data_IF_441800934721
#
_entry.id   IF_441800934721
#
_cell.length_a   1.000
_cell.length_b   1.000
_cell.length_c   1.000
_cell.angle_alpha   90.00
_cell.angle_beta   90.00
_cell.angle_gamma   90.00
#
_symmetry.space_group_name_H-M   'P 1'
#
loop_
_entity.id
_entity.type
_entity.pdbx_description
1 polymer ?
#
# COMPACT_ATOMS: atom_id res chain seq x y z
N UNK A 1 52.71 45.52 -47.20
CA UNK A 1 51.34 45.54 -46.98
C UNK A 1 50.64 44.19 -46.95
N UNK A 2 50.30 43.60 -45.73
CA UNK A 2 50.02 42.32 -45.43
C UNK A 2 47.97 42.48 -45.38
N UNK A 3 47.09 42.45 -45.66
CA UNK A 3 46.09 42.41 -46.11
C UNK A 3 45.47 40.89 -44.59
N UNK A 4 44.58 41.45 -43.84
CA UNK A 4 44.23 40.79 -42.74
C UNK A 4 42.96 40.06 -43.33
N UNK A 5 42.15 38.88 -43.63
CA UNK A 5 41.24 38.42 -43.51
C UNK A 5 40.01 39.17 -42.63
N UNK A 6 38.70 39.16 -43.22
CA UNK A 6 37.73 39.24 -42.73
C UNK A 6 37.46 38.12 -41.65
N UNK A 7 37.46 38.16 -40.26
CA UNK A 7 36.92 37.66 -39.29
C UNK A 7 35.90 36.87 -40.16
N UNK A 8 35.75 35.36 -39.73
CA UNK A 8 35.23 34.48 -40.39
C UNK A 8 33.98 34.40 -39.70
N UNK A 9 32.57 33.92 -40.32
CA UNK A 9 31.67 33.92 -40.07
C UNK A 9 31.29 32.92 -38.43
N UNK A 10 31.50 33.23 -37.88
CA UNK A 10 31.61 32.04 -37.07
C UNK A 10 30.35 32.52 -35.30
N UNK A 11 29.86 33.39 -35.52
CA UNK A 11 28.81 33.89 -34.77
C UNK A 11 27.36 33.33 -35.45
N UNK A 12 27.16 32.30 -36.68
CA UNK A 12 26.43 31.86 -37.08
C UNK A 12 26.30 31.00 -36.69
N UNK A 13 27.24 29.66 -36.29
CA UNK A 13 27.62 28.55 -36.07
C UNK A 13 26.99 27.99 -34.56
N UNK A 14 27.23 28.86 -33.78
CA UNK A 14 26.63 28.77 -32.63
C UNK A 14 25.19 29.10 -32.24
N UNK A 15 24.42 29.83 -32.58
CA UNK A 15 22.81 29.63 -33.13
C UNK A 15 22.54 28.99 -33.70
N UNK A 16 23.29 28.13 -34.50
CA UNK A 16 22.61 27.38 -35.12
C UNK A 16 22.72 25.30 -34.10
N UNK A 17 24.05 25.73 -33.60
CA UNK A 17 23.93 24.49 -32.47
C UNK A 17 23.11 24.23 -31.29
N UNK A 18 22.77 25.63 -30.70
CA UNK A 18 21.71 26.09 -29.80
C UNK A 18 20.55 25.30 -30.43
N UNK A 19 19.55 26.07 -31.41
CA UNK A 19 18.22 25.52 -31.98
C UNK A 19 18.62 24.01 -32.01
N UNK A 20 19.97 23.11 -32.57
CA UNK A 20 19.56 21.91 -32.62
C UNK A 20 19.53 21.17 -31.42
N UNK A 21 19.86 21.55 -30.44
CA UNK A 21 20.21 21.05 -28.82
C UNK A 21 18.95 21.01 -28.05
N UNK A 22 18.49 22.50 -28.24
CA UNK A 22 16.82 23.00 -27.77
C UNK A 22 15.80 22.03 -28.60
N UNK A 23 15.76 21.95 -29.44
CA UNK A 23 14.86 20.78 -30.53
C UNK A 23 14.74 20.03 -29.41
N UNK A 24 16.05 19.12 -29.13
CA UNK A 24 16.37 17.66 -29.07
C UNK A 24 16.07 17.21 -27.24
N UNK A 25 16.04 18.79 -26.71
CA UNK A 25 16.14 18.70 -25.26
C UNK A 25 14.42 18.77 -25.51
N UNK A 26 13.85 19.28 -26.02
CA UNK A 26 12.29 19.77 -26.30
C UNK A 26 11.68 18.39 -26.58
N UNK A 27 12.02 17.58 -27.53
CA UNK A 27 11.71 15.78 -27.63
C UNK A 27 11.70 15.13 -26.93
N UNK A 28 13.01 15.34 -26.04
CA UNK A 28 13.49 14.00 -25.07
C UNK A 28 12.29 14.42 -23.63
N UNK A 29 12.26 15.46 -23.18
CA UNK A 29 10.95 15.91 -22.82
C UNK A 29 9.66 15.51 -23.11
N UNK A 30 9.24 15.67 -24.07
CA UNK A 30 8.12 15.27 -24.46
C UNK A 30 7.79 13.45 -24.72
N UNK A 31 8.52 12.97 -25.11
CA UNK A 31 9.42 11.22 -24.39
C UNK A 31 9.21 10.86 -23.41
N UNK A 32 9.96 11.86 -22.31
CA UNK A 32 9.78 11.68 -20.97
C UNK A 32 8.37 11.47 -20.55
N UNK A 33 7.51 12.50 -20.58
CA UNK A 33 6.49 12.45 -20.61
C UNK A 33 5.41 11.55 -20.87
N UNK A 34 5.60 11.22 -22.47
CA UNK A 34 4.69 9.81 -22.80
C UNK A 34 5.00 8.84 -22.08
N UNK A 35 6.61 8.23 -21.72
CA UNK A 35 6.81 6.97 -21.19
C UNK A 35 6.24 7.13 -19.53
N UNK A 36 6.12 8.60 -19.10
CA UNK A 36 5.73 8.70 -17.60
C UNK A 36 4.39 8.11 -17.76
N UNK A 37 3.17 9.03 -18.53
CA UNK A 37 1.77 8.36 -18.55
C UNK A 37 1.80 7.39 -18.68
N UNK A 38 2.64 5.95 -19.49
CA UNK A 38 2.57 5.19 -19.80
C UNK A 38 2.58 4.00 -18.90
N UNK A 39 4.03 4.66 -18.09
CA UNK A 39 4.41 3.83 -16.54
C UNK A 39 2.55 4.10 -15.40
N UNK A 40 2.60 5.31 -15.69
CA UNK A 40 1.57 5.60 -14.13
C UNK A 40 -0.13 4.69 -15.00
N UNK A 41 -0.26 5.05 -16.30
CA UNK A 41 -1.81 4.35 -16.68
C UNK A 41 -1.41 2.60 -16.57
N UNK A 42 -0.06 2.14 -16.62
CA UNK A 42 -0.10 0.81 -16.58
C UNK A 42 0.35 0.42 -15.20
N UNK A 43 0.74 1.22 -14.55
CA UNK A 43 0.16 1.08 -12.70
C UNK A 43 -0.98 1.34 -12.34
N UNK A 44 -1.96 2.02 -12.89
CA UNK A 44 -3.22 2.41 -12.36
C UNK A 44 -4.45 1.67 -13.08
N UNK A 45 -3.71 0.67 -14.40
CA UNK A 45 -4.87 -0.80 -14.43
C UNK A 45 -3.92 -1.96 -13.66
N UNK A 46 -3.01 -1.88 -13.37
CA UNK A 46 -2.37 -3.33 -12.65
C UNK A 46 -3.22 -3.45 -11.10
N UNK A 47 -3.39 -2.23 -10.57
CA UNK A 47 -4.03 -1.94 -9.28
C UNK A 47 -5.51 -1.56 -8.75
N UNK A 48 -6.66 -1.75 -9.85
CA UNK A 48 -7.73 -1.39 -9.30
C UNK A 48 -8.07 -0.99 -8.18
N UNK A 49 -7.77 -0.26 -6.92
CA UNK A 49 -8.54 0.25 -5.55
C UNK A 49 -7.44 -0.36 -4.95
N UNK A 50 -6.13 0.02 -4.93
CA UNK A 50 -5.27 -0.04 -3.79
C UNK A 50 -5.04 1.52 -3.34
N UNK A 51 -5.93 2.09 -2.59
CA UNK A 51 -6.05 3.36 -2.05
C UNK A 51 -4.16 3.24 -1.26
N UNK A 52 -3.08 3.49 -2.16
CA UNK A 52 -2.25 4.07 -1.58
C UNK A 52 -1.54 5.05 -0.35
N UNK A 53 -2.97 5.69 -0.32
CA UNK A 53 -3.38 6.92 0.30
C UNK A 53 -4.06 6.20 1.84
N UNK A 54 -4.39 4.77 1.90
CA UNK A 54 -5.54 4.96 3.14
C UNK A 54 -4.29 5.24 3.77
N UNK A 55 -4.74 5.91 5.19
CA UNK A 55 -3.87 6.62 6.11
C UNK A 55 -3.53 5.50 7.36
N UNK A 56 -4.17 5.64 8.50
CA UNK A 56 -3.64 4.51 9.26
C UNK A 56 -5.04 3.59 9.41
N UNK A 57 -5.07 2.64 9.51
CA UNK A 57 -6.11 1.48 9.16
C UNK A 57 -7.51 2.19 10.55
N UNK A 58 -8.34 1.84 10.02
CA UNK A 58 -9.55 1.84 10.54
C UNK A 58 -9.95 0.65 11.98
N UNK A 59 -10.94 0.81 12.41
CA UNK A 59 -11.08 -0.74 13.58
C UNK A 59 -11.40 -1.33 12.38
N UNK A 60 -12.46 -1.53 11.83
CA UNK A 60 -12.84 -2.61 10.97
C UNK A 60 -11.82 -3.34 9.85
N UNK A 61 -10.99 -2.51 9.21
CA UNK A 61 -9.91 -2.99 8.96
C UNK A 61 -9.10 -3.85 9.30
N UNK A 62 -8.53 -2.87 10.70
CA UNK A 62 -7.98 -3.93 11.58
C UNK A 62 -8.48 -5.28 12.13
N UNK A 63 -9.96 -5.20 12.42
CA UNK A 63 -10.74 -6.19 13.18
C UNK A 63 -10.24 -7.47 11.64
N UNK A 64 -10.95 -7.15 10.51
CA UNK A 64 -10.77 -7.94 9.37
C UNK A 64 -9.63 -8.65 9.32
N UNK A 65 -8.80 -7.60 9.30
CA UNK A 65 -6.81 -8.67 9.24
C UNK A 65 -7.01 -9.63 10.53
N UNK A 66 -7.30 -9.10 11.82
CA UNK A 66 -7.44 -9.77 13.15
C UNK A 66 -8.25 -10.80 12.97
N UNK A 67 -9.46 -11.02 12.01
CA UNK A 67 -9.99 -12.61 11.70
C UNK A 67 -9.10 -13.42 11.06
N UNK A 68 -8.50 -12.84 9.68
CA UNK A 68 -7.33 -13.88 9.16
C UNK A 68 -6.52 -14.33 10.07
N UNK A 69 -5.87 -13.88 10.70
CA UNK A 69 -4.72 -13.97 11.95
C UNK A 69 -4.93 -15.10 12.46
N UNK A 70 -6.93 -15.50 12.99
CA UNK A 70 -6.90 -16.39 14.14
C UNK A 70 -7.62 -17.37 13.38
N UNK A 71 -8.08 -17.16 11.92
CA UNK A 71 -9.19 -18.13 11.34
C UNK A 71 -7.93 -19.79 11.35
N UNK A 72 -6.42 -19.67 10.69
CA UNK A 72 -5.96 -21.27 11.03
C UNK A 72 -5.73 -21.47 12.56
N UNK A 73 -5.99 -20.28 13.73
CA UNK A 73 -5.75 -20.88 14.93
C UNK A 73 -7.51 -21.96 15.22
N UNK A 74 -8.18 -21.81 14.89
CA UNK A 74 -9.21 -22.31 15.06
C UNK A 74 -9.94 -23.82 14.66
N UNK A 75 -9.98 -24.76 15.65
CA UNK A 75 -9.95 -26.54 15.48
C UNK A 75 -11.50 -26.84 14.72
N UNK A 76 -12.38 -25.53 15.36
CA UNK A 76 -13.88 -25.83 14.93
C UNK A 76 -14.25 -25.39 13.03
N UNK A 77 -15.49 -26.42 12.91
CA UNK A 77 -15.99 -26.07 11.66
C UNK A 77 -16.41 -24.49 11.46
N UNK A 78 -16.24 -23.84 10.31
CA UNK A 78 -17.19 -22.41 9.94
C UNK A 78 -17.23 -21.40 11.17
N UNK A 79 -16.03 -20.65 11.69
CA UNK A 79 -16.43 -19.99 12.59
C UNK A 79 -17.10 -18.53 12.34
N UNK A 80 -17.97 -18.29 13.53
CA UNK A 80 -18.73 -17.62 13.08
C UNK A 80 -18.50 -16.19 14.61
N UNK A 81 -18.00 -15.28 13.68
CA UNK A 81 -17.34 -13.81 14.59
C UNK A 81 -18.12 -12.98 14.57
N UNK A 82 -17.75 -12.58 16.18
CA UNK A 82 -19.18 -11.30 16.56
C UNK A 82 -18.70 -10.21 16.17
N UNK A 83 -19.36 -9.75 14.84
CA UNK A 83 -19.21 -8.49 13.86
C UNK A 83 -19.20 -7.25 14.26
N UNK A 84 -20.64 -7.47 15.14
CA UNK A 84 -21.51 -6.53 15.72
C UNK A 84 -20.79 -5.74 17.53
N UNK A 85 -20.18 -6.23 17.78
CA UNK A 85 -19.78 -6.36 19.44
C UNK A 85 -18.23 -6.52 19.84
N UNK A 86 -17.55 -5.99 18.73
CA UNK A 86 -15.95 -5.98 18.98
C UNK A 86 -15.59 -4.43 19.86
N UNK A 87 -14.48 -4.65 20.79
CA UNK A 87 -14.12 -3.77 21.10
C UNK A 87 -12.58 -3.25 20.29
N UNK A 88 -12.16 -2.11 20.36
CA UNK A 88 -10.92 -1.83 19.88
C UNK A 88 -10.37 -1.00 20.50
N UNK A 89 -8.92 -0.86 20.78
CA UNK A 89 -8.37 0.07 21.34
C UNK A 89 -6.81 0.30 20.46
N UNK A 90 -6.35 1.23 20.42
CA UNK A 90 -5.12 1.69 20.03
C UNK A 90 -3.89 2.16 21.30
N UNK A 91 -3.06 1.09 21.00
CA UNK A 91 -1.98 1.72 22.43
C UNK A 91 -0.71 2.03 22.28
N UNK A 92 -0.75 2.56 20.85
CA UNK A 92 0.53 3.19 19.82
C UNK A 92 0.13 3.59 19.00
N UNK A 93 1.31 4.64 18.07
CA UNK A 93 1.14 4.89 16.63
C UNK A 93 1.11 3.65 15.08
N UNK A 94 0.76 2.81 15.60
CA UNK A 94 0.60 1.29 15.03
C UNK A 94 0.47 0.13 15.67
N UNK A 95 -0.30 0.49 16.72
CA UNK A 95 -0.57 -1.19 17.51
C UNK A 95 -1.94 -0.86 17.79
N UNK A 96 -2.68 -2.03 17.41
CA UNK A 96 -4.02 -2.04 17.61
C UNK A 96 -4.34 -3.63 18.27
N UNK A 97 -5.22 -3.18 19.41
CA UNK A 97 -5.81 -3.90 20.73
C UNK A 97 -7.38 -4.61 20.15
N UNK A 98 -7.30 -5.34 19.59
CA UNK A 98 -8.87 -5.99 19.20
C UNK A 98 -9.49 -7.01 20.47
N UNK A 99 -10.87 -7.27 20.78
CA UNK A 99 -11.08 -7.99 21.62
C UNK A 99 -12.72 -7.90 21.04
N UNK A 100 -12.61 -9.39 20.68
CA UNK A 100 -13.88 -10.34 20.12
C UNK A 100 -14.45 -11.23 20.61
N UNK A 101 -15.24 -12.27 20.28
CA UNK A 101 -15.83 -13.24 20.47
C UNK A 101 -16.24 -13.86 19.13
N UNK A 102 -15.59 -15.03 18.74
CA UNK A 102 -16.07 -16.08 17.79
C UNK A 102 -16.63 -17.51 18.42
N UNK A 103 -17.99 -17.71 17.68
CA UNK A 103 -18.64 -19.10 17.96
C UNK A 103 -18.54 -20.10 17.04
N UNK A 104 -17.71 -21.67 17.45
CA UNK A 104 -17.73 -22.72 16.47
C UNK A 104 -18.43 -24.07 16.66
N UNK A 105 -18.78 -24.55 15.51
CA UNK A 105 -20.23 -25.50 15.82
C UNK A 105 -18.62 -26.91 15.55
N UNK A 106 -18.80 -27.85 16.73
CA UNK A 106 -17.91 -29.21 16.54
C UNK A 106 -18.94 -30.53 16.13
N UNK A 107 -18.49 -31.33 15.51
CA UNK A 107 -18.87 -32.38 15.01
C UNK A 107 -19.72 -33.18 15.70
N UNK A 108 -19.88 -32.61 17.42
CA UNK A 108 -21.14 -33.23 18.07
C UNK A 108 -22.18 -32.69 18.23
N UNK A 109 -22.22 -31.28 17.46
CA UNK A 109 -23.28 -30.64 17.81
C UNK A 109 -22.75 -29.26 19.00
N UNK A 110 -22.09 -29.40 19.95
CA UNK A 110 -21.50 -28.58 20.22
C UNK A 110 -21.44 -27.18 19.73
N UNK A 111 -21.95 -26.03 20.38
CA UNK A 111 -21.22 -24.50 20.12
C UNK A 111 -20.76 -24.14 20.87
N UNK A 112 -19.41 -23.73 20.86
CA UNK A 112 -18.66 -22.87 21.54
C UNK A 112 -17.94 -21.81 21.71
N UNK A 113 -18.21 -20.80 22.52
CA UNK A 113 -18.25 -19.33 22.08
C UNK A 113 -16.47 -19.22 22.85
N UNK A 114 -15.11 -18.69 22.07
CA UNK A 114 -14.24 -18.46 22.25
C UNK A 114 -13.95 -16.75 22.23
N UNK A 115 -13.83 -16.04 23.55
CA UNK A 115 -12.91 -14.78 23.60
C UNK A 115 -11.68 -14.59 23.06
N UNK A 116 -11.21 -14.17 22.47
CA UNK A 116 -10.25 -13.53 22.60
C UNK A 116 -9.78 -11.87 22.61
N UNK A 117 -8.66 -11.76 22.39
CA UNK A 117 -8.03 -10.50 22.39
C UNK A 117 -6.52 -10.17 21.76
N UNK A 118 -6.18 -9.93 20.40
CA UNK A 118 -5.19 -9.80 19.87
C UNK A 118 -4.71 -8.76 19.89
N UNK A 119 -3.32 -8.63 19.49
CA UNK A 119 -2.51 -7.36 19.21
C UNK A 119 -1.97 -7.50 17.89
N UNK A 120 -2.24 -6.85 17.19
CA UNK A 120 -1.40 -6.51 15.65
C UNK A 120 -0.63 -4.98 15.82
N UNK A 121 0.64 -5.27 15.10
CA UNK A 121 1.12 -4.41 14.80
C UNK A 121 1.32 -4.01 13.42
N UNK A 122 0.74 -2.47 12.77
CA UNK A 122 0.53 -2.34 11.50
C UNK A 122 2.14 -1.35 10.79
N UNK A 123 2.49 -2.40 9.97
CA UNK A 123 3.89 -2.03 9.36
C UNK A 123 3.92 -0.96 8.14
N UNK A 124 2.70 -0.56 7.63
CA UNK A 124 2.37 0.51 6.38
C UNK A 124 2.31 -0.56 5.29
N UNK A 125 1.63 0.53 4.23
CA UNK A 125 1.63 -0.17 2.94
C UNK A 125 0.21 0.16 2.76
N UNK A 126 -0.34 -1.41 2.21
CA UNK A 126 -1.68 -1.46 2.27
C UNK A 126 -2.35 -2.09 3.55
N UNK A 127 -3.51 -1.35 4.18
CA UNK A 127 -4.28 -1.83 5.52
C UNK A 127 -4.89 -3.43 5.97
N UNK A 128 -5.65 -3.85 4.12
CA UNK A 128 -6.24 -4.59 4.03
C UNK A 128 -5.24 -5.97 3.49
N UNK A 129 -3.85 -5.81 3.74
CA UNK A 129 -2.92 -7.05 3.38
C UNK A 129 -2.25 -7.09 4.85
N UNK A 130 -2.74 -8.61 5.27
CA UNK A 130 -1.89 -9.17 6.05
C UNK A 130 -0.49 -9.69 6.31
N UNK A 131 0.06 -9.34 5.00
CA UNK A 131 1.68 -8.82 5.20
C UNK A 131 1.55 -7.87 5.58
N UNK A 132 1.28 -6.99 5.46
CA UNK A 132 1.63 -5.65 6.36
C UNK A 132 1.35 -5.54 7.66
N UNK A 133 1.09 -6.66 8.10
CA UNK A 133 0.76 -6.77 9.63
C UNK A 133 1.55 -7.74 10.75
N UNK A 134 2.09 -7.49 11.57
CA UNK A 134 2.99 -8.58 12.32
C UNK A 134 2.08 -8.79 13.55
N UNK A 135 1.68 -10.04 14.07
CA UNK A 135 0.83 -10.53 15.10
C UNK A 135 1.90 -10.21 16.41
N UNK A 136 1.84 -9.28 17.52
CA UNK A 136 2.16 -9.18 18.86
C UNK A 136 1.97 -10.14 19.16
N UNK A 137 0.66 -10.24 19.79
CA UNK A 137 0.15 -10.98 20.85
C UNK A 137 -1.25 -11.61 20.50
N UNK A 138 -1.78 -13.18 20.47
CA UNK A 138 -3.28 -13.69 20.78
C UNK A 138 -3.00 -14.34 22.00
N UNK A 139 -4.44 -13.63 22.65
CA UNK A 139 -4.56 -14.39 23.99
C UNK A 139 -6.35 -14.93 23.64
N UNK A 140 -6.68 -16.36 24.06
CA UNK A 140 -7.46 -16.96 23.80
C UNK A 140 -8.33 -17.13 25.06
N UNK A 141 -9.68 -17.43 25.12
CA UNK A 141 -10.20 -17.93 26.23
C UNK A 141 -9.67 -17.38 27.85
N UNK A 142 -9.51 -15.78 27.78
CA UNK A 142 -9.44 -14.96 29.18
C UNK A 142 -10.78 -14.79 29.90
#
# INVERSE_FOLDING_TARGET
MRREAPPSRDYLKDKSVKNKTAKRAGLAIVALLILFGLFIGKWALSNPGGNLLDGLPDSDTAYGVAKQFILPTVRGSNPVFNDDNYQFAKKSDSVYVIKSSYSTKFDDGENQETRFTISLKYNGGMSSKTSNWTLINLDQDN
#
